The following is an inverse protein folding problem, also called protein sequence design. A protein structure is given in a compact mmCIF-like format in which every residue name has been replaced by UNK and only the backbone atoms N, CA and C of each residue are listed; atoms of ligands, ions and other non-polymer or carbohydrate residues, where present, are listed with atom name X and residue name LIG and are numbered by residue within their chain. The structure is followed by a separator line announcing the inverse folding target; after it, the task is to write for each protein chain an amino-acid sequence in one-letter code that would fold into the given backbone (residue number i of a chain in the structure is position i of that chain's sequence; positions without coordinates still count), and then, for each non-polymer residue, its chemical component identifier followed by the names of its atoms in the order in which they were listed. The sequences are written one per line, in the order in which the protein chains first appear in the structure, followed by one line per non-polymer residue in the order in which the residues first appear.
data_IF_368296292483
#
_entry.id   IF_368296292483
#
_cell.length_a   1.000
_cell.length_b   1.000
_cell.length_c   1.000
_cell.angle_alpha   90.00
_cell.angle_beta   90.00
_cell.angle_gamma   90.00
#
_symmetry.space_group_name_H-M   'P 1'
#
loop_
_entity.id
_entity.type
_entity.pdbx_description
1 polymer ?
#
# COMPACT_ATOMS: atom_id res chain seq x y z
N UNK A 1 -29.10 -5.49 20.25
CA UNK A 1 -27.26 -4.77 19.38
C UNK A 1 -26.73 -6.64 19.53
N UNK A 2 -26.93 -6.70 17.88
CA UNK A 2 -26.24 -7.69 17.93
C UNK A 2 -24.38 -7.42 17.95
N UNK A 3 -24.28 -8.34 18.42
CA UNK A 3 -22.77 -8.44 19.09
C UNK A 3 -21.99 -8.32 17.51
N UNK A 4 -21.10 -7.45 17.27
CA UNK A 4 -20.18 -7.07 16.19
C UNK A 4 -19.10 -8.11 15.68
N UNK A 5 -19.08 -8.87 14.61
CA UNK A 5 -17.84 -9.88 14.41
C UNK A 5 -17.21 -9.40 14.68
N UNK A 6 -16.32 -9.62 15.87
CA UNK A 6 -14.87 -9.09 16.10
C UNK A 6 -13.91 -9.56 15.35
N UNK A 7 -14.06 -10.59 13.92
CA UNK A 7 -12.55 -11.24 13.61
C UNK A 7 -13.57 -11.34 12.54
N UNK A 8 -14.29 -10.74 11.26
CA UNK A 8 -14.69 -10.31 10.07
C UNK A 8 -13.01 -11.49 9.18
N UNK A 9 -13.26 -12.04 8.92
CA UNK A 9 -12.31 -12.98 7.37
C UNK A 9 -12.36 -11.73 6.67
N UNK A 10 -10.71 -11.33 6.49
CA UNK A 10 -10.65 -10.57 5.35
C UNK A 10 -10.24 -11.49 3.88
N UNK A 11 -11.15 -10.69 3.05
CA UNK A 11 -11.39 -11.37 1.17
C UNK A 11 -9.80 -11.18 0.59
N UNK A 12 -9.12 -11.43 0.29
CA UNK A 12 -7.59 -11.24 -0.44
C UNK A 12 -8.10 -11.25 -1.95
N UNK A 13 -8.24 -10.06 -2.77
CA UNK A 13 -8.43 -10.04 -3.84
C UNK A 13 -7.46 -9.53 -5.17
N UNK A 14 -7.08 -10.19 -6.41
CA UNK A 14 -6.24 -9.46 -7.07
C UNK A 14 -7.01 -9.10 -8.54
N UNK A 15 -7.29 -7.46 -8.40
CA UNK A 15 -7.87 -7.49 -10.19
C UNK A 15 -9.11 -7.69 -9.98
N UNK A 16 -10.21 -7.47 -8.69
CA UNK A 16 -11.39 -8.33 -8.15
C UNK A 16 -11.34 -9.41 -8.48
N UNK A 17 -10.85 -9.92 -8.75
CA UNK A 17 -10.87 -11.37 -8.02
C UNK A 17 -10.29 -12.05 -7.35
N UNK A 18 -11.54 -13.10 -6.48
CA UNK A 18 -10.84 -13.24 -4.87
C UNK A 18 -9.91 -14.56 -5.41
N UNK A 19 -8.89 -13.94 -4.44
CA UNK A 19 -7.76 -15.09 -4.55
C UNK A 19 -7.85 -16.07 -3.42
N UNK A 20 -8.60 -15.76 -2.38
CA UNK A 20 -8.27 -16.59 -0.73
C UNK A 20 -8.90 -15.40 0.36
N UNK A 21 -9.07 -16.05 1.39
CA UNK A 21 -9.21 -15.25 2.73
C UNK A 21 -7.88 -15.50 3.59
N UNK A 22 -7.71 -14.15 4.37
CA UNK A 22 -6.98 -14.19 5.57
C UNK A 22 -7.40 -14.07 6.46
N UNK A 23 -7.62 -14.88 8.02
CA UNK A 23 -8.28 -14.97 9.15
C UNK A 23 -7.34 -14.92 10.27
N UNK A 24 -8.07 -14.51 10.86
CA UNK A 24 -7.47 -14.07 12.39
C UNK A 24 -8.35 -15.40 13.28
N UNK A 25 -7.94 -16.47 13.74
CA UNK A 25 -8.51 -17.17 14.64
C UNK A 25 -8.64 -16.71 16.02
N UNK A 26 -10.11 -17.76 16.70
CA UNK A 26 -9.63 -17.44 18.54
C UNK A 26 -8.18 -17.08 19.09
N UNK A 27 -7.38 -17.55 18.83
CA UNK A 27 -6.03 -18.13 19.83
C UNK A 27 -5.31 -16.56 19.52
N UNK A 28 -5.83 -16.05 18.23
CA UNK A 28 -4.94 -14.82 17.97
C UNK A 28 -4.13 -15.41 16.84
N UNK A 29 -3.93 -16.61 16.07
CA UNK A 29 -3.22 -17.51 15.18
C UNK A 29 -3.74 -17.14 14.02
N UNK A 30 -3.29 -16.63 12.88
CA UNK A 30 -3.40 -15.84 11.37
C UNK A 30 -3.62 -17.23 10.55
N UNK A 31 -3.96 -17.33 9.71
CA UNK A 31 -4.20 -18.54 8.50
C UNK A 31 -4.93 -17.80 7.23
N UNK A 32 -4.03 -18.23 6.36
CA UNK A 32 -4.35 -18.23 5.26
C UNK A 32 -5.18 -19.43 4.34
N UNK A 33 -6.04 -19.53 3.23
CA UNK A 33 -6.45 -20.13 2.72
C UNK A 33 -6.67 -19.87 1.06
N UNK A 34 -6.43 -20.32 -0.05
CA UNK A 34 -6.69 -19.86 -0.98
C UNK A 34 -8.67 -20.51 -1.49
N UNK A 35 -9.15 -19.19 -2.34
CA UNK A 35 -10.03 -19.96 -2.75
C UNK A 35 -10.27 -20.96 -3.84
N UNK A 36 -11.41 -21.60 -3.83
CA UNK A 36 -11.18 -23.02 -4.98
C UNK A 36 -11.71 -22.51 -6.50
N UNK A 37 -12.27 -21.42 -6.46
CA UNK A 37 -12.05 -20.80 -7.84
C UNK A 37 -11.39 -19.91 -8.50
N UNK A 38 -10.08 -19.76 -7.36
CA UNK A 38 -8.89 -19.06 -7.86
C UNK A 38 -8.25 -20.15 -7.73
N UNK A 39 -8.00 -21.30 -7.19
CA UNK A 39 -7.23 -22.64 -7.90
C UNK A 39 -7.40 -23.44 -8.92
N UNK A 40 -8.88 -23.44 -8.94
CA UNK A 40 -9.44 -23.94 -10.30
C UNK A 40 -9.27 -22.81 -11.85
N UNK A 41 -8.74 -21.71 -11.60
CA UNK A 41 -8.22 -20.96 -12.76
C UNK A 41 -6.84 -21.03 -13.51
N UNK A 42 -6.78 -21.54 -14.89
CA UNK A 42 -5.58 -21.67 -15.54
C UNK A 42 -4.63 -20.92 -15.12
N UNK A 43 -4.69 -19.77 -14.96
CA UNK A 43 -3.78 -18.55 -14.17
C UNK A 43 -3.73 -18.23 -13.40
N UNK A 44 -4.23 -19.35 -12.59
CA UNK A 44 -3.73 -18.48 -10.92
C UNK A 44 -1.90 -18.96 -10.68
N UNK A 45 -1.45 -18.05 -9.83
CA UNK A 45 -0.52 -18.00 -9.07
C UNK A 45 -0.73 -17.55 -7.58
N UNK A 46 0.41 -18.23 -7.29
CA UNK A 46 0.52 -18.16 -5.61
C UNK A 46 0.60 -16.32 -5.35
N UNK A 47 0.08 -16.22 -4.32
CA UNK A 47 0.03 -14.80 -3.67
C UNK A 47 1.68 -14.36 -3.02
N UNK A 48 1.91 -15.58 -2.71
CA UNK A 48 3.73 -15.53 -2.59
C UNK A 48 4.41 -16.65 -2.80
N UNK A 49 5.75 -16.72 -3.21
CA UNK A 49 6.52 -17.99 -3.49
C UNK A 49 6.34 -19.11 -2.44
N UNK A 50 6.41 -17.96 -0.60
CA UNK A 50 6.51 -19.03 0.27
C UNK A 50 5.26 -19.77 0.25
N UNK A 51 4.18 -18.93 -0.23
CA UNK A 51 2.55 -19.58 -0.15
C UNK A 51 2.34 -20.33 -0.90
N UNK A 52 3.09 -21.76 -2.37
CA UNK A 52 2.53 -21.55 -2.91
C UNK A 52 0.62 -22.42 -3.01
N UNK A 53 0.42 -22.55 -4.35
CA UNK A 53 -0.97 -23.34 -4.53
C UNK A 53 -0.92 -24.32 -3.98
N UNK A 54 -2.05 -24.59 -3.13
CA UNK A 54 -2.89 -25.61 -2.21
C UNK A 54 -4.15 -25.32 -1.64
N UNK A 55 -4.56 -26.58 -1.88
CA UNK A 55 -5.98 -26.53 -0.85
C UNK A 55 -5.75 -26.26 0.36
N UNK A 56 -4.68 -26.83 1.13
CA UNK A 56 -4.69 -26.40 2.28
C UNK A 56 -4.15 -25.72 3.32
N UNK A 57 -5.33 -25.06 4.29
CA UNK A 57 -4.59 -23.74 4.66
C UNK A 57 -2.98 -23.40 5.31
N UNK A 58 -2.75 -22.27 5.12
CA UNK A 58 -1.14 -22.12 5.76
C UNK A 58 -1.81 -21.52 6.94
N UNK A 59 -0.86 -21.69 8.11
CA UNK A 59 -0.66 -21.09 9.32
C UNK A 59 0.74 -20.51 10.01
N UNK A 60 0.51 -19.85 10.85
CA UNK A 60 1.90 -19.13 11.72
C UNK A 60 2.46 -18.38 10.91
N UNK A 61 3.72 -18.72 10.91
CA UNK A 61 4.46 -17.51 10.72
C UNK A 61 5.04 -17.35 8.89
N UNK A 62 4.82 -18.53 8.29
CA UNK A 62 4.66 -18.11 6.45
C UNK A 62 4.02 -17.35 6.22
N UNK A 63 2.51 -17.29 7.00
CA UNK A 63 1.27 -16.10 6.68
C UNK A 63 1.79 -15.03 6.96
N UNK A 64 2.19 -14.90 8.02
CA UNK A 64 2.58 -13.40 9.02
C UNK A 64 3.59 -12.65 8.20
N UNK A 65 4.86 -13.90 7.81
CA UNK A 65 6.01 -13.41 7.24
C UNK A 65 5.77 -12.57 5.43
N UNK A 66 4.50 -13.28 4.78
CA UNK A 66 4.05 -12.43 3.89
C UNK A 66 3.77 -11.40 4.13
N UNK A 67 1.87 -11.39 4.68
CA UNK A 67 1.31 -10.16 4.92
C UNK A 67 2.00 -8.77 5.32
N UNK A 68 2.70 -9.15 6.54
CA UNK A 68 3.61 -8.38 7.32
C UNK A 68 4.57 -7.73 6.49
N UNK A 69 5.11 -7.92 5.77
CA UNK A 69 5.95 -7.40 4.74
C UNK A 69 5.07 -6.35 3.86
N UNK A 70 3.86 -6.32 3.83
CA UNK A 70 3.05 -5.33 2.99
C UNK A 70 3.06 -3.80 3.99
N UNK A 71 3.12 -4.06 5.13
CA UNK A 71 3.31 -3.01 5.92
C UNK A 71 4.30 -2.12 6.55
N UNK A 72 4.64 -0.89 7.14
CA UNK A 72 5.89 -0.16 7.33
C UNK A 72 6.25 -1.23 8.51
N UNK A 73 7.52 -0.89 8.59
CA UNK A 73 8.77 -2.07 9.31
C UNK A 73 8.81 -1.78 10.15
N UNK A 74 8.24 -0.18 10.72
CA UNK A 74 8.84 0.42 12.04
C UNK A 74 7.41 -0.05 12.86
N UNK A 75 7.57 -0.28 13.81
CA UNK A 75 6.77 -0.17 14.77
C UNK A 75 5.81 0.34 15.51
N UNK A 76 6.68 1.48 15.20
CA UNK A 76 6.15 2.99 15.34
C UNK A 76 5.11 3.91 14.76
N UNK A 77 5.54 3.34 13.02
CA UNK A 77 4.85 3.91 12.35
C UNK A 77 3.23 2.95 12.30
N UNK A 78 3.62 1.51 12.23
CA UNK A 78 2.33 1.28 12.79
C UNK A 78 1.34 1.45 13.97
N UNK A 79 2.19 1.45 15.17
CA UNK A 79 1.39 2.22 15.99
C UNK A 79 0.60 3.54 15.38
N UNK A 80 1.51 4.33 15.21
CA UNK A 80 0.53 5.77 14.60
C UNK A 80 -0.57 5.49 13.55
N UNK A 81 -0.45 5.00 12.82
CA UNK A 81 -1.03 4.26 11.48
C UNK A 81 -2.40 3.50 11.79
N UNK A 82 -1.98 2.43 12.92
CA UNK A 82 -3.42 1.90 13.88
C UNK A 82 -4.34 2.84 14.71
N UNK A 83 -3.76 4.05 15.18
CA UNK A 83 -4.71 4.78 15.89
C UNK A 83 -5.43 5.78 15.24
N UNK A 84 -5.01 6.36 14.09
CA UNK A 84 -5.27 7.02 13.21
C UNK A 84 -6.27 6.39 12.16
N UNK A 85 -6.22 5.14 11.64
CA UNK A 85 -7.59 4.92 11.04
C UNK A 85 -8.82 3.75 11.90
N UNK A 86 -7.83 4.23 13.28
CA UNK A 86 -8.94 3.11 14.38
C UNK A 86 -9.06 1.75 14.13
N UNK A 87 -7.71 1.34 13.72
CA UNK A 87 -7.47 0.02 13.33
C UNK A 87 -8.12 -0.79 15.26
N UNK A 88 -8.33 -1.90 15.06
CA UNK A 88 -8.25 -2.64 16.27
C UNK A 88 -7.18 -3.36 16.88
N UNK A 89 -5.99 -3.07 16.50
CA UNK A 89 -4.32 -3.09 16.89
C UNK A 89 -3.55 -2.98 15.66
N UNK A 90 -2.24 -3.01 16.19
CA UNK A 90 -1.15 -2.76 15.40
C UNK A 90 -0.34 -4.19 14.52
N UNK A 91 -1.28 -5.62 14.59
CA UNK A 91 -0.74 -6.31 14.03
C UNK A 91 -1.49 -6.62 12.28
N UNK A 92 -0.65 -7.29 11.56
CA UNK A 92 -0.72 -7.15 10.14
C UNK A 92 -2.15 -7.21 9.79
N UNK A 93 -2.84 -8.38 10.01
CA UNK A 93 -4.46 -8.30 9.81
C UNK A 93 -5.23 -7.31 10.56
N UNK A 94 -4.89 -6.72 11.87
CA UNK A 94 -5.60 -5.53 11.94
C UNK A 94 -5.33 -4.31 11.14
N UNK A 95 -4.10 -4.13 10.41
CA UNK A 95 -4.00 -2.79 9.87
C UNK A 95 -4.05 -3.49 8.42
N UNK A 96 -3.83 -4.36 7.98
CA UNK A 96 -4.37 -4.80 6.22
C UNK A 96 -5.87 -4.69 6.78
N UNK A 97 -6.95 -4.90 7.06
CA UNK A 97 -8.05 -4.70 7.26
C UNK A 97 -8.59 -3.10 7.32
N UNK A 98 -7.59 -2.25 7.94
CA UNK A 98 -7.52 -0.82 7.65
C UNK A 98 -7.54 -0.20 6.37
N UNK A 99 -6.36 -0.64 6.35
CA UNK A 99 -4.93 0.11 5.06
C UNK A 99 -5.50 -0.65 3.74
N UNK A 100 -5.43 -1.97 3.64
CA UNK A 100 -5.11 -3.09 2.72
C UNK A 100 -5.52 -2.42 1.61
N UNK A 101 -6.38 -1.95 0.86
CA UNK A 101 -6.97 -1.69 -0.09
C UNK A 101 -6.28 -1.51 -1.39
N UNK A 102 -5.49 -0.72 -0.98
CA UNK A 102 -4.07 -0.50 -1.62
C UNK A 102 -2.62 -0.41 -1.67
N UNK A 103 -2.32 -1.80 -1.59
CA UNK A 103 -0.60 -2.25 -1.67
C UNK A 103 0.62 -2.01 -2.37
N UNK A 104 1.50 -2.79 -1.96
CA UNK A 104 2.71 -2.97 -3.11
C UNK A 104 2.16 -4.08 -3.49
N UNK A 105 2.32 -4.65 -4.70
CA UNK A 105 1.66 -5.37 -5.89
C UNK A 105 0.30 -5.37 -5.73
N UNK A 106 -0.45 -6.61 -6.10
CA UNK A 106 -1.86 -6.57 -7.25
C UNK A 106 -2.82 -7.29 -5.92
N UNK A 107 -2.57 -6.96 -4.23
CA UNK A 107 -3.28 -7.67 -3.09
C UNK A 107 -4.34 -6.58 -2.98
N UNK A 108 -5.63 -6.75 -2.66
CA UNK A 108 -6.20 -5.81 -1.70
C UNK A 108 -6.89 -7.04 -0.92
N UNK A 109 -7.14 -6.08 0.40
CA UNK A 109 -7.67 -6.76 1.54
C UNK A 109 -9.01 -5.86 1.69
N UNK A 110 -10.07 -6.66 1.90
CA UNK A 110 -11.63 -6.14 2.06
C UNK A 110 -12.05 -7.33 3.24
N UNK A 111 -12.91 -6.65 3.86
CA UNK A 111 -14.19 -7.46 5.16
C UNK A 111 -14.16 -8.39 4.07
N UNK A 112 -14.78 -9.64 4.30
CA UNK A 112 -15.74 -10.62 4.01
C UNK A 112 -17.39 -9.96 4.32
N UNK A 113 -18.26 -9.66 2.81
CA UNK A 113 -19.19 -9.28 2.62
C UNK A 113 -18.66 -7.97 2.20
N UNK A 114 -17.83 -7.71 2.06
CA UNK A 114 -17.37 -6.00 0.78
C UNK A 114 -16.58 -6.77 -0.44
N UNK A 115 -17.05 -6.62 -1.78
CA UNK A 115 -16.66 -6.75 -2.99
C UNK A 115 -15.70 -5.63 -3.48
N UNK A 116 -14.58 -5.90 -3.75
CA UNK A 116 -13.78 -4.70 -5.07
C UNK A 116 -14.58 -3.90 -5.60
N UNK A 117 -14.60 -2.20 -6.12
CA UNK A 117 -15.01 -1.81 -7.81
C UNK A 117 -14.96 -2.72 -8.45
N UNK A 118 -15.83 -2.47 -9.90
CA UNK A 118 -15.50 -2.69 -11.37
C UNK A 118 -14.14 -3.02 -11.42
N UNK A 119 -13.12 -3.61 -12.39
CA UNK A 119 -11.95 -3.71 -12.49
C UNK A 119 -11.41 -2.38 -13.33
N UNK A 120 -10.61 -1.98 -13.32
CA UNK A 120 -10.31 -0.76 -13.84
C UNK A 120 -10.92 0.78 -13.89
N UNK A 121 -12.03 0.32 -12.53
CA UNK A 121 -12.75 1.56 -12.41
C UNK A 121 -11.88 2.61 -11.82
N UNK A 122 -11.71 3.60 -12.55
CA UNK A 122 -11.06 5.08 -11.48
C UNK A 122 -11.75 6.09 -10.78
N UNK A 123 -11.65 6.10 -9.67
CA UNK A 123 -12.33 7.61 -8.67
C UNK A 123 -11.57 7.88 -7.68
N UNK A 124 -11.28 9.39 -7.80
CA UNK A 124 -10.81 9.82 -7.01
C UNK A 124 -10.98 11.28 -6.93
N UNK A 125 -10.77 11.93 -5.83
CA UNK A 125 -10.48 13.27 -5.68
C UNK A 125 -9.77 14.46 -6.04
N UNK A 126 -9.59 15.25 -7.02
CA UNK A 126 -8.24 15.95 -7.41
C UNK A 126 -7.59 17.03 -6.43
N UNK A 127 -6.64 16.94 -6.15
CA UNK A 127 -5.47 17.38 -5.08
C UNK A 127 -4.80 19.00 -5.51
N UNK A 128 -5.61 20.23 -5.22
CA UNK A 128 -4.10 21.45 -5.07
C UNK A 128 -2.77 21.28 -4.64
N UNK A 129 -2.01 21.48 -5.17
CA UNK A 129 -0.45 21.64 -4.80
C UNK A 129 -0.63 22.06 -3.08
N UNK A 130 -1.24 22.71 -2.76
CA UNK A 130 -1.00 22.88 -1.47
C UNK A 130 -1.96 21.95 -0.84
N UNK A 131 -2.70 21.23 -0.72
CA UNK A 131 -3.01 20.01 -0.27
C UNK A 131 -1.96 18.83 -0.65
N UNK A 132 -1.46 19.14 -1.53
CA UNK A 132 -0.13 17.72 -1.65
C UNK A 132 0.86 18.12 -0.74
N UNK A 133 1.51 19.63 -0.44
CA UNK A 133 2.30 20.38 0.13
C UNK A 133 2.21 19.79 1.47
N UNK A 134 0.78 20.16 1.83
CA UNK A 134 0.80 19.65 3.47
C UNK A 134 0.85 18.42 3.79
N UNK A 135 0.08 17.03 2.80
CA UNK A 135 0.58 15.88 2.79
C UNK A 135 2.17 15.74 3.31
N UNK A 136 2.52 16.23 2.26
CA UNK A 136 4.03 15.81 2.48
C UNK A 136 5.17 16.29 3.56
N UNK A 137 4.25 17.44 4.10
CA UNK A 137 4.67 18.05 5.18
C UNK A 137 4.79 17.15 6.73
N UNK A 138 3.34 16.97 6.35
CA UNK A 138 2.87 15.51 8.17
C UNK A 138 3.09 14.32 8.11
N UNK A 139 4.03 14.37 7.01
CA UNK A 139 4.15 12.35 6.52
C UNK A 139 4.86 12.26 8.02
N UNK A 140 5.62 12.92 8.52
CA UNK A 140 6.11 12.54 10.09
C UNK A 140 5.67 12.00 11.03
N UNK A 141 3.93 12.85 11.07
CA UNK A 141 2.85 13.17 12.07
C UNK A 141 1.82 12.22 11.59
N UNK A 142 1.86 12.06 9.93
CA UNK A 142 0.51 11.31 9.87
C UNK A 142 1.29 10.27 8.51
N UNK A 143 1.79 8.91 9.29
CA UNK A 143 2.33 7.90 8.13
C UNK A 143 1.38 7.95 6.92
N UNK A 144 2.20 8.06 5.89
CA UNK A 144 0.80 7.57 4.40
C UNK A 144 0.59 8.69 4.05
N UNK A 145 0.44 9.79 4.92
CA UNK A 145 -0.52 10.69 4.34
C UNK A 145 -1.94 10.32 4.72
N UNK A 146 -2.44 9.28 5.11
CA UNK A 146 -3.42 8.59 5.99
C UNK A 146 -4.38 9.28 6.69
N UNK A 147 -6.01 10.36 6.00
CA UNK A 147 -6.60 11.21 6.79
C UNK A 147 -7.31 9.90 7.84
N UNK A 148 -8.18 10.42 8.59
CA UNK A 148 -9.25 10.20 9.18
C UNK A 148 -10.43 9.53 8.63
N UNK A 149 -10.65 10.36 7.13
CA UNK A 149 -11.65 9.79 6.05
C UNK A 149 -11.27 8.30 5.57
N UNK A 150 -12.33 7.37 5.21
CA UNK A 150 -12.69 6.30 4.60
C UNK A 150 -11.48 6.39 3.78
N UNK A 151 -11.52 7.70 2.88
CA UNK A 151 -10.90 7.63 1.35
C UNK A 151 -9.41 6.85 0.89
N UNK A 152 -8.45 7.50 1.88
CA UNK A 152 -7.37 7.02 1.51
C UNK A 152 -6.80 6.09 2.25
N UNK A 153 -6.67 4.86 1.98
CA UNK A 153 -6.10 3.49 2.18
C UNK A 153 -4.86 3.00 1.42
N UNK A 154 -4.01 3.04 2.21
CA UNK A 154 -2.59 2.88 0.93
C UNK A 154 -2.14 2.00 1.85
N UNK A 155 -0.89 1.17 1.87
CA UNK A 155 0.03 0.60 2.52
C UNK A 155 1.33 0.33 2.08
N UNK A 156 2.52 1.05 2.14
CA UNK A 156 3.72 0.59 1.63
C UNK A 156 4.94 0.48 2.50
N UNK A 157 5.59 -0.76 2.23
CA UNK A 157 7.20 -1.13 3.18
C UNK A 157 8.02 -0.21 3.14
N UNK A 158 8.66 -0.44 4.24
CA UNK A 158 9.93 0.40 4.24
C UNK A 158 9.90 1.32 4.90
N UNK A 159 10.84 1.94 5.28
CA UNK A 159 11.19 2.71 6.88
C UNK A 159 11.44 4.35 6.53
N UNK A 160 11.34 4.84 5.13
CA UNK A 160 11.63 6.19 4.88
C UNK A 160 10.28 6.53 4.32
N UNK A 161 9.67 8.05 5.34
CA UNK A 161 8.68 8.49 4.83
C UNK A 161 8.35 8.94 3.45
N UNK A 162 7.00 8.57 3.19
CA UNK A 162 6.66 8.76 1.62
C UNK A 162 4.87 8.61 1.37
N UNK A 163 4.57 8.88 0.48
CA UNK A 163 2.99 8.71 0.50
C UNK A 163 2.80 8.30 -1.17
N UNK A 164 1.64 8.12 -1.60
CA UNK A 164 1.28 7.06 -2.93
C UNK A 164 -0.14 8.27 -3.24
N UNK A 165 -0.04 8.46 -4.76
CA UNK A 165 -0.93 9.47 -5.01
C UNK A 165 -1.01 8.82 -6.35
N UNK A 166 -2.92 8.81 -7.05
CA UNK A 166 -3.14 9.18 -8.01
C UNK A 166 -2.66 9.53 -8.98
N UNK A 167 -2.08 9.58 -10.29
CA UNK A 167 -1.86 10.60 -11.30
C UNK A 167 -3.26 10.06 -12.74
N UNK A 168 -3.95 11.31 -12.82
CA UNK A 168 -4.75 10.66 -13.96
C UNK A 168 -5.28 11.61 -14.41
N UNK A 169 -5.83 11.53 -15.55
CA UNK A 169 -5.94 12.43 -16.49
C UNK A 169 -5.30 14.04 -16.27
N UNK A 170 -3.97 13.63 -16.18
CA UNK A 170 -3.31 14.98 -15.80
C UNK A 170 -3.17 16.05 -14.57
N UNK A 171 -3.85 15.11 -13.50
CA UNK A 171 -4.48 15.84 -12.60
C UNK A 171 -3.85 14.79 -11.07
N UNK A 172 -3.19 15.17 -10.17
CA UNK A 172 -2.94 14.14 -9.07
C UNK A 172 -4.05 14.21 -8.49
N UNK A 173 -4.66 12.95 -7.46
CA UNK A 173 -5.60 12.96 -6.61
C UNK A 173 -5.68 11.69 -5.65
N UNK A 174 -6.47 11.62 -4.68
CA UNK A 174 -6.42 10.79 -3.28
C UNK A 174 -7.87 9.89 -4.48
N UNK A 175 -7.22 8.39 -4.46
CA UNK A 175 -8.07 7.50 -5.03
C UNK A 175 -9.38 6.94 -3.99
N UNK A 176 -10.49 6.65 -4.47
CA UNK A 176 -11.47 5.96 -3.98
C UNK A 176 -11.74 4.68 -3.80
N UNK A 177 -12.47 3.98 -2.91
CA UNK A 177 -12.51 2.41 -2.63
C UNK A 177 -11.27 1.55 -2.84
N UNK A 178 -11.04 1.06 -3.89
CA UNK A 178 -10.12 -0.27 -4.50
C UNK A 178 -9.69 0.71 -5.37
N UNK A 179 -9.91 1.84 -6.02
CA UNK A 179 -8.92 2.98 -6.95
C UNK A 179 -7.42 2.67 -6.06
N UNK A 180 -6.28 1.93 -7.36
CA UNK A 180 -5.03 2.35 -6.87
C UNK A 180 -4.29 3.48 -7.39
N UNK A 181 -3.45 3.79 -6.30
CA UNK A 181 -2.53 4.93 -6.59
C UNK A 181 -1.37 4.35 -7.93
N UNK A 182 -0.82 5.21 -8.09
CA UNK A 182 -0.06 5.37 -9.62
C UNK A 182 1.67 5.44 -10.01
N UNK A 183 1.84 6.67 -8.38
CA UNK A 183 2.97 7.36 -8.20
C UNK A 183 3.44 7.38 -6.36
N UNK A 184 4.74 6.67 -6.22
CA UNK A 184 5.04 7.20 -4.86
C UNK A 184 5.72 8.67 -4.35
N UNK A 185 5.56 9.51 -3.83
CA UNK A 185 5.95 10.49 -3.47
C UNK A 185 7.02 10.28 -2.37
N UNK A 186 7.85 10.46 -2.65
CA UNK A 186 9.10 10.80 -1.31
C UNK A 186 9.61 11.94 -1.42
N UNK A 187 9.05 12.61 0.29
CA UNK A 187 10.04 13.44 0.26
C UNK A 187 11.35 14.47 1.00
N UNK A 188 12.16 14.82 1.09
CA UNK A 188 13.43 14.97 1.71
C UNK A 188 13.21 14.49 2.99
N UNK A 189 14.22 13.39 3.48
CA UNK A 189 14.53 13.14 4.62
C UNK A 189 14.84 13.78 5.43
N UNK A 190 16.12 14.71 5.37
CA UNK A 190 16.16 15.63 5.74
C UNK A 190 18.03 15.50 7.13
N UNK A 191 18.07 15.99 7.78
CA UNK A 191 19.11 15.66 8.62
C UNK A 191 18.77 14.19 9.91
N UNK A 192 19.33 13.25 9.98
CA UNK A 192 18.94 12.02 10.86
C UNK A 192 19.44 12.16 12.06
N UNK A 193 19.23 11.64 13.36
CA UNK A 193 19.25 11.90 14.89
C UNK A 193 20.93 11.23 14.80
N UNK A 194 21.41 10.26 13.83
CA UNK A 194 23.11 10.08 14.14
C UNK A 194 24.04 10.73 13.42
N UNK A 195 23.10 11.87 13.09
CA UNK A 195 24.14 12.78 12.30
C UNK A 195 24.72 12.63 10.96
N UNK A 196 23.97 11.89 10.29
CA UNK A 196 23.86 11.95 8.62
C UNK A 196 22.77 12.71 8.08
N UNK A 197 23.34 13.59 7.36
CA UNK A 197 23.05 14.57 6.28
C UNK A 197 22.41 13.79 5.21
N UNK A 198 20.61 14.13 4.89
CA UNK A 198 20.21 13.42 3.72
C UNK A 198 19.63 14.19 3.30
N UNK A 199 19.84 16.08 3.93
CA UNK A 199 19.27 17.05 2.75
C UNK A 199 18.54 16.92 1.60
N UNK A 200 19.54 16.54 0.82
CA UNK A 200 19.70 16.34 -0.81
C UNK A 200 19.21 14.82 -1.28
N UNK A 201 18.45 14.21 -0.27
CA UNK A 201 18.08 12.55 -0.98
C UNK A 201 17.09 12.46 -2.13
N UNK A 202 16.05 13.74 -2.32
CA UNK A 202 15.99 13.77 -3.82
C UNK A 202 16.44 13.73 -4.78
N UNK A 203 17.89 15.06 -4.64
CA UNK A 203 18.68 14.78 -6.30
C UNK A 203 19.60 13.52 -6.08
N UNK A 204 19.91 12.93 -4.96
CA UNK A 204 20.31 11.82 -4.65
C UNK A 204 19.38 10.69 -5.21
N UNK A 205 18.59 10.45 -4.90
CA UNK A 205 18.17 9.13 -5.48
C UNK A 205 17.65 9.26 -7.30
N UNK A 206 17.05 10.54 -7.61
CA UNK A 206 16.63 10.98 -8.62
C UNK A 206 18.20 11.40 -9.53
N UNK A 207 19.05 10.81 -9.10
CA UNK A 207 20.56 10.70 -10.02
C UNK A 207 20.43 9.87 -9.84
N UNK A 208 20.66 8.99 -9.05
CA UNK A 208 21.11 7.16 -9.14
C UNK A 208 19.93 6.67 -10.62
N UNK A 209 18.95 6.76 -10.37
CA UNK A 209 17.85 6.21 -11.40
C UNK A 209 18.06 6.93 -12.53
N UNK A 210 18.41 7.89 -12.55
CA UNK A 210 19.03 8.51 -14.15
C UNK A 210 19.75 7.61 -14.48
N UNK A 211 21.15 7.55 -13.68
CA UNK A 211 21.90 6.74 -13.96
C UNK A 211 21.74 5.36 -14.27
N UNK A 212 21.10 4.24 -13.83
CA UNK A 212 20.88 3.43 -13.80
C UNK A 212 19.91 3.26 -15.36
N UNK A 213 19.32 3.93 -15.71
CA UNK A 213 18.67 3.99 -16.80
C UNK A 213 19.53 4.07 -18.09
N UNK A 214 20.70 5.56 -17.91
CA UNK A 214 21.84 5.87 -18.86
C UNK A 214 22.56 4.45 -19.53
N UNK A 215 22.60 3.47 -17.97
CA UNK A 215 23.34 2.75 -18.27
C UNK A 215 22.87 1.37 -18.85
N UNK A 216 21.48 1.80 -19.26
CA UNK A 216 20.49 0.77 -20.21
C UNK A 216 19.87 -0.17 -18.50
N UNK A 217 20.08 -0.41 -17.79
CA UNK A 217 19.45 -0.86 -16.81
C UNK A 217 17.79 -0.22 -16.38
N UNK A 218 16.90 -1.69 -16.13
CA UNK A 218 15.79 -0.95 -15.86
C UNK A 218 16.15 -0.62 -14.63
N UNK A 219 14.77 0.54 -14.57
CA UNK A 219 14.88 1.51 -13.57
C UNK A 219 13.60 2.29 -12.99
N UNK A 220 12.49 2.62 -12.16
CA UNK A 220 11.78 3.08 -12.19
C UNK A 220 11.51 4.70 -12.45
N UNK A 221 10.84 4.81 -13.75
CA UNK A 221 10.22 6.57 -13.98
C UNK A 221 10.58 7.47 -12.70
N UNK A 222 11.34 8.35 -12.56
CA UNK A 222 11.63 9.39 -11.47
C UNK A 222 11.59 10.79 -11.86
N UNK A 223 10.82 11.64 -11.31
CA UNK A 223 10.56 13.18 -11.69
C UNK A 223 10.69 14.16 -10.51
N UNK A 224 11.58 15.19 -9.99
CA UNK A 224 11.67 15.95 -8.98
C UNK A 224 10.65 17.21 -9.63
N UNK A 225 9.81 17.21 -8.23
CA UNK A 225 8.13 18.07 -8.33
C UNK A 225 8.27 18.87 -7.64
N UNK A 226 7.71 20.06 -7.83
CA UNK A 226 7.45 20.74 -6.50
C UNK A 226 6.10 21.55 -6.15
N UNK A 227 5.59 20.89 -5.37
CA UNK A 227 4.48 21.21 -4.84
C UNK A 227 4.21 22.34 -3.82
N UNK A 228 3.83 23.97 -4.13
CA UNK A 228 3.58 24.85 -3.29
C UNK A 228 4.80 24.91 -2.68
N UNK A 229 5.99 25.35 -2.73
CA UNK A 229 7.43 25.43 -2.47
C UNK A 229 7.75 24.29 -1.41
N UNK A 230 7.34 22.61 -1.63
CA UNK A 230 7.52 21.48 -1.02
C UNK A 230 7.85 20.26 -2.44
N UNK A 231 9.24 20.06 -2.42
CA UNK A 231 9.68 19.30 -3.03
C UNK A 231 9.61 18.07 -2.98
N UNK A 232 9.68 16.64 -4.02
CA UNK A 232 9.36 15.05 -3.37
C UNK A 232 9.47 14.77 -5.00
N UNK A 233 10.61 13.49 -5.16
CA UNK A 233 10.86 12.57 -5.64
C UNK A 233 9.27 12.02 -5.90
N UNK A 234 9.02 11.97 -7.28
CA UNK A 234 7.76 11.26 -7.70
C UNK A 234 8.23 10.21 -9.00
N UNK A 235 8.31 8.56 -7.92
CA UNK A 235 8.37 7.47 -8.53
C UNK A 235 7.31 6.83 -9.20
N UNK A 236 6.78 6.39 -10.97
CA UNK A 236 5.96 5.81 -11.03
C UNK A 236 6.11 4.29 -10.89
N UNK A 237 4.81 3.93 -10.27
CA UNK A 237 4.67 2.59 -9.40
C UNK A 237 4.97 1.65 -10.66
N UNK A 238 5.55 0.39 -10.92
CA UNK A 238 6.36 -0.14 -11.66
C UNK A 238 5.10 -1.64 -11.62
N UNK A 239 4.45 -1.94 -10.45
CA UNK A 239 3.87 -3.07 -10.08
C UNK A 239 2.27 -2.25 -10.28
N UNK A 240 2.26 -1.32 -11.11
CA UNK A 240 0.86 -0.64 -11.65
C UNK A 240 0.73 -0.39 -13.11
N UNK A 241 -0.39 -0.59 -13.57
CA UNK A 241 -0.27 -0.07 -15.58
C UNK A 241 -1.43 -0.39 -15.56
N UNK A 242 -2.09 0.96 -16.76
CA UNK A 242 -3.20 1.24 -17.35
C UNK A 242 -3.55 0.17 -18.23
N UNK A 243 -4.65 -0.72 -18.06
CA UNK A 243 -5.33 -1.27 -19.47
C UNK A 243 -5.36 -0.65 -20.57
N UNK A 244 -4.92 -1.40 -21.22
CA UNK A 244 -5.15 -0.88 -23.29
C UNK A 244 -6.37 -1.41 -23.41
N UNK A 245 -7.36 -0.61 -22.88
CA UNK A 245 -8.50 -0.38 -23.72
C UNK A 245 -8.37 -0.10 -25.08
#
# INVERSE_FOLDING_TARGET
MARQRTRVPLNVFLNSRLVGRLRRQSSGAIDFVYDRSWLAWEHALPVSLSLPLREDRFIGDPVIAVFDNLLPDSSQIRRRLAERVGAAGNDAYSLLAAVGRDCVGALQFLPDGEEPGPAGGVSGRPLSDEEIAGILSDLKRTPLGVDESEEFRISLAGAQEKTALLYWQGKWQIPHGTTATTHILKPEIGKLPNGIDLTQSIENEYLCMRLMTAFGLPAAKTQIVEFSGKRALIIERFDRRWTSD
#
